data_IF_352606290979
#
_entry.id   IF_352606290979
#
_cell.length_a   1.000
_cell.length_b   1.000
_cell.length_c   1.000
_cell.angle_alpha   90.00
_cell.angle_beta   90.00
_cell.angle_gamma   90.00
#
_symmetry.space_group_name_H-M   'P 1'
#
loop_
_entity.id
_entity.type
_entity.pdbx_description
1 polymer ?
#
# COMPACT_ATOMS: atom_id res chain seq x y z
N UNK A 1 -18.02 19.60 -9.30
CA UNK A 1 -17.06 19.06 -9.81
C UNK A 1 -16.13 20.10 -10.32
N UNK A 2 -14.78 19.70 -9.78
CA UNK A 2 -13.81 20.06 -9.85
C UNK A 2 -12.74 20.40 -11.29
N UNK A 3 -13.26 21.39 -11.78
CA UNK A 3 -12.40 21.76 -13.09
C UNK A 3 -10.95 21.56 -13.41
N UNK A 4 -10.25 21.16 -11.93
CA UNK A 4 -9.07 20.77 -12.14
C UNK A 4 -8.58 19.58 -12.46
N UNK A 5 -9.11 18.48 -12.32
CA UNK A 5 -9.50 17.17 -12.72
C UNK A 5 -9.81 16.84 -14.43
N UNK A 6 -10.24 18.09 -15.16
CA UNK A 6 -10.34 18.24 -16.63
C UNK A 6 -8.91 18.58 -16.91
N UNK A 7 -8.15 19.12 -15.85
CA UNK A 7 -6.64 19.56 -17.12
C UNK A 7 -6.01 18.29 -17.07
N UNK A 8 -5.79 17.55 -15.86
CA UNK A 8 -5.01 16.15 -16.41
C UNK A 8 -5.46 15.24 -17.37
N UNK A 9 -5.09 16.03 -18.74
CA UNK A 9 -5.42 15.43 -20.11
C UNK A 9 -6.26 13.85 -20.45
N UNK A 10 -6.59 14.03 -20.91
CA UNK A 10 -7.20 12.63 -21.60
C UNK A 10 -6.49 11.65 -21.59
N UNK A 11 -5.08 12.05 -22.08
CA UNK A 11 -4.29 10.10 -22.23
C UNK A 11 -3.94 9.93 -20.55
N UNK A 12 -4.18 11.07 -19.50
CA UNK A 12 -3.66 10.36 -18.24
C UNK A 12 -4.97 9.09 -17.58
N UNK A 13 -5.81 9.68 -17.94
CA UNK A 13 -7.21 9.38 -17.49
C UNK A 13 -7.50 7.85 -18.69
N UNK A 14 -6.90 7.94 -19.72
CA UNK A 14 -6.95 6.95 -20.89
C UNK A 14 -5.69 5.73 -20.40
N UNK A 15 -5.17 6.06 -20.25
CA UNK A 15 -3.48 5.37 -19.09
C UNK A 15 -3.93 4.75 -18.37
N UNK A 16 -4.98 5.14 -17.03
CA UNK A 16 -5.58 4.85 -15.67
C UNK A 16 -6.47 3.55 -16.32
N UNK A 17 -7.82 4.25 -17.40
CA UNK A 17 -8.54 3.05 -17.83
C UNK A 17 -8.18 2.18 -18.57
N UNK A 18 -6.76 2.26 -19.64
CA UNK A 18 -5.96 1.17 -20.17
C UNK A 18 -5.56 0.25 -19.40
N UNK A 19 -5.10 0.48 -18.33
CA UNK A 19 -4.33 -0.55 -17.40
C UNK A 19 -5.40 -1.02 -16.16
N UNK A 20 -6.67 -0.41 -15.75
CA UNK A 20 -7.56 -1.20 -15.40
C UNK A 20 -8.46 -2.20 -16.39
N UNK A 21 -8.22 -1.67 -17.08
CA UNK A 21 -8.91 -2.72 -18.75
C UNK A 21 -8.01 -3.75 -18.94
N UNK A 22 -6.70 -3.74 -18.80
CA UNK A 22 -5.90 -4.77 -19.17
C UNK A 22 -5.53 -5.61 -18.21
N UNK A 23 -5.59 -5.00 -17.02
CA UNK A 23 -5.82 -6.26 -15.36
C UNK A 23 -6.90 -6.52 -15.47
N UNK A 24 -8.28 -6.15 -15.53
CA UNK A 24 -9.26 -6.86 -16.12
C UNK A 24 -10.00 -8.14 -16.86
N UNK A 25 -9.13 -7.47 -18.07
CA UNK A 25 -9.73 -8.36 -19.42
C UNK A 25 -8.76 -9.71 -19.92
N UNK A 26 -7.41 -9.69 -18.76
CA UNK A 26 -6.35 -10.51 -18.62
C UNK A 26 -7.09 -11.80 -17.65
N UNK A 27 -7.14 -11.35 -16.08
CA UNK A 27 -7.32 -12.55 -15.48
C UNK A 27 -9.51 -12.71 -15.55
N UNK A 28 -10.19 -11.74 -15.74
CA UNK A 28 -11.64 -11.97 -15.48
C UNK A 28 -11.91 -12.58 -16.61
N UNK A 29 -11.37 -12.80 -17.52
CA UNK A 29 -11.51 -14.27 -18.83
C UNK A 29 -11.07 -15.69 -19.06
N UNK A 30 -9.95 -16.09 -17.52
CA UNK A 30 -9.74 -16.71 -17.25
C UNK A 30 -10.12 -17.26 -16.21
N UNK A 31 -10.74 -16.04 -15.29
CA UNK A 31 -11.72 -16.80 -13.69
C UNK A 31 -13.09 -17.70 -14.30
N UNK A 32 -13.12 -18.76 -13.97
CA UNK A 32 -14.73 -19.51 -14.03
C UNK A 32 -15.68 -18.67 -13.30
N UNK A 33 -15.35 -18.28 -12.32
CA UNK A 33 -15.85 -17.71 -11.28
C UNK A 33 -16.55 -16.58 -12.17
N UNK A 34 -16.54 -15.88 -13.04
CA UNK A 34 -16.93 -14.52 -13.40
C UNK A 34 -17.22 -14.78 -14.87
N UNK A 35 -18.61 -15.38 -15.23
CA UNK A 35 -18.81 -16.09 -16.86
C UNK A 35 -18.40 -14.67 -17.32
N UNK A 36 -17.76 -14.86 -18.72
CA UNK A 36 -18.04 -13.78 -19.49
C UNK A 36 -19.27 -13.21 -19.81
N UNK A 37 -18.85 -11.59 -19.98
CA UNK A 37 -20.23 -10.77 -19.66
C UNK A 37 -20.77 -10.06 -18.62
N UNK A 38 -20.61 -11.10 -17.39
CA UNK A 38 -21.52 -11.06 -16.26
C UNK A 38 -21.30 -9.47 -16.33
N UNK A 39 -19.87 -8.33 -16.31
CA UNK A 39 -20.10 -7.25 -15.52
C UNK A 39 -19.93 -6.56 -16.77
N UNK A 40 -19.76 -6.47 -18.12
CA UNK A 40 -19.83 -5.99 -19.49
C UNK A 40 -18.51 -5.66 -19.28
N UNK A 41 -18.46 -4.39 -19.21
CA UNK A 41 -16.96 -3.48 -19.63
C UNK A 41 -16.27 -3.02 -18.26
N UNK A 42 -17.36 -3.43 -17.05
CA UNK A 42 -17.37 -2.70 -15.72
C UNK A 42 -15.92 -3.90 -14.89
N UNK A 43 -15.37 -3.66 -14.45
CA UNK A 43 -14.85 -4.17 -13.12
C UNK A 43 -15.59 -4.06 -11.88
N UNK A 44 -16.10 -4.94 -11.21
CA UNK A 44 -16.83 -4.96 -9.79
C UNK A 44 -15.86 -4.35 -8.66
N UNK A 45 -16.26 -3.45 -7.26
CA UNK A 45 -15.87 -3.09 -6.58
C UNK A 45 -15.96 -4.65 -5.76
N UNK A 46 -14.56 -4.93 -5.34
CA UNK A 46 -14.30 -6.32 -4.35
C UNK A 46 -14.82 -6.08 -3.50
N UNK A 47 -14.12 -5.03 -2.57
CA UNK A 47 -14.39 -4.65 -1.05
C UNK A 47 -13.36 -4.66 -0.32
N UNK A 48 -13.29 -5.44 0.22
CA UNK A 48 -12.26 -6.02 1.49
C UNK A 48 -11.44 -7.63 0.53
N UNK A 49 -12.24 -8.06 -0.42
CA UNK A 49 -11.68 -9.12 -1.33
C UNK A 49 -10.62 -8.82 -2.68
N UNK A 50 -9.70 -9.29 -2.44
CA UNK A 50 -9.07 -8.66 -4.11
C UNK A 50 -9.63 -9.28 -5.02
N UNK A 51 -10.05 -8.54 -5.85
CA UNK A 51 -10.73 -8.83 -7.37
C UNK A 51 -10.09 -9.60 -8.18
N UNK A 52 -10.61 -10.46 -9.00
CA UNK A 52 -9.89 -11.24 -10.17
C UNK A 52 -9.58 -12.64 -10.07
N UNK A 53 -10.57 -13.41 -8.59
CA UNK A 53 -9.72 -14.57 -7.65
C UNK A 53 -8.62 -14.50 -7.44
N UNK A 54 -7.89 -13.45 -6.70
CA UNK A 54 -7.18 -13.78 -5.77
C UNK A 54 -7.08 -13.76 -5.08
N UNK A 55 -6.19 -15.16 -4.27
CA UNK A 55 -6.81 -15.41 -2.70
C UNK A 55 -6.36 -14.73 -1.29
N UNK A 56 -6.38 -13.41 -2.15
CA UNK A 56 -5.98 -12.63 -0.32
C UNK A 56 -6.45 -11.20 -0.24
N UNK A 57 -6.95 -11.30 0.74
CA UNK A 57 -8.46 -10.58 1.15
C UNK A 57 -8.00 -10.18 2.74
N UNK A 58 -8.69 -8.63 2.92
CA UNK A 58 -8.22 -8.03 4.24
C UNK A 58 -9.72 -8.39 4.88
N UNK A 59 -9.67 -8.97 6.34
CA UNK A 59 -9.83 -10.24 7.71
C UNK A 59 -9.84 -9.08 8.77
N UNK A 60 -11.12 -9.29 8.83
CA UNK A 60 -11.13 -8.79 10.75
C UNK A 60 -10.31 -9.41 11.64
N UNK A 61 -9.56 -8.63 12.76
CA UNK A 61 -9.36 -8.90 13.81
C UNK A 61 -10.21 -8.73 15.33
N UNK A 62 -9.33 -9.58 15.99
CA UNK A 62 -10.16 -8.82 17.90
C UNK A 62 -10.13 -7.28 17.65
N UNK A 63 -11.09 -6.37 18.22
CA UNK A 63 -11.69 -5.18 18.41
C UNK A 63 -11.91 -4.17 17.18
N UNK A 64 -12.42 -5.35 16.00
CA UNK A 64 -12.76 -4.25 14.90
C UNK A 64 -14.01 -3.62 14.67
N UNK A 65 -14.77 -4.08 15.83
CA UNK A 65 -15.75 -3.07 16.20
C UNK A 65 -15.39 -1.72 16.87
N UNK A 66 -14.27 -1.27 17.53
CA UNK A 66 -14.20 -0.12 18.27
C UNK A 66 -12.90 0.28 17.39
N UNK A 67 -11.97 -0.24 16.71
CA UNK A 67 -10.91 -0.26 15.92
C UNK A 67 -11.03 -0.19 14.82
N UNK A 68 -10.87 0.92 13.84
CA UNK A 68 -11.13 0.90 12.41
C UNK A 68 -9.92 -0.18 11.59
N UNK A 69 -8.75 -0.15 12.28
CA UNK A 69 -7.68 -0.54 12.11
C UNK A 69 -7.30 -1.98 12.31
N UNK A 70 -8.29 -2.78 12.56
CA UNK A 70 -8.14 -4.09 13.97
C UNK A 70 -8.54 -5.10 12.56
N UNK A 71 -7.49 -4.69 11.58
CA UNK A 71 -7.74 -5.65 10.30
C UNK A 71 -6.43 -6.35 9.86
N UNK A 72 -5.94 -7.35 9.16
CA UNK A 72 -5.22 -7.96 8.13
C UNK A 72 -5.55 -8.57 7.09
N UNK A 73 -4.17 -8.53 5.93
CA UNK A 73 -4.21 -8.93 5.14
C UNK A 73 -3.30 -10.68 5.59
N UNK A 74 -4.47 -11.06 4.86
CA UNK A 74 -4.36 -13.04 4.66
C UNK A 74 -3.81 -12.91 3.62
N UNK A 75 -2.97 -14.03 2.57
CA UNK A 75 -3.19 -14.39 1.44
C UNK A 75 -2.46 -16.19 1.61
N UNK A 76 -3.69 -16.56 0.92
CA UNK A 76 -4.12 -18.03 1.25
C UNK A 76 -3.63 -18.37 -0.02
N UNK A 77 -2.25 -18.46 -0.41
CA UNK A 77 -1.68 -19.24 -1.32
C UNK A 77 -1.32 -20.77 -1.71
N UNK A 78 -1.26 -21.14 -2.40
CA UNK A 78 -1.32 -22.51 -2.78
C UNK A 78 -0.30 -23.68 -1.86
N UNK A 79 0.61 -23.11 -1.93
CA UNK A 79 1.79 -23.59 -0.80
C UNK A 79 1.57 -23.23 0.30
N UNK A 80 0.61 -22.34 1.13
CA UNK A 80 0.48 -22.35 2.13
C UNK A 80 -0.69 -22.13 2.90
N UNK A 81 -1.45 -22.81 1.77
CA UNK A 81 -3.18 -23.27 2.08
C UNK A 81 -3.08 -24.46 2.75
N UNK A 82 -2.02 -25.18 3.12
CA UNK A 82 -2.46 -26.38 3.84
C UNK A 82 -2.16 -25.86 5.68
N UNK A 83 -0.96 -25.45 5.53
CA UNK A 83 -0.42 -24.85 7.26
C UNK A 83 -1.63 -24.21 7.28
N UNK A 84 -2.37 -22.81 6.65
CA UNK A 84 -3.41 -21.89 7.03
C UNK A 84 -4.61 -23.03 7.81
N UNK A 85 -5.01 -23.64 6.47
CA UNK A 85 -6.16 -24.78 6.66
C UNK A 85 -6.63 -25.41 8.41
N UNK A 86 -4.99 -26.08 8.50
CA UNK A 86 -5.06 -26.23 9.77
C UNK A 86 -4.53 -25.66 10.69
N UNK A 87 -4.21 -24.50 10.75
CA UNK A 87 -4.42 -23.34 11.60
C UNK A 87 -5.70 -22.54 12.26
N UNK A 88 -6.27 -22.87 11.37
CA UNK A 88 -7.64 -22.26 11.83
C UNK A 88 -8.89 -23.60 11.96
N UNK A 89 -8.57 -24.63 12.08
CA UNK A 89 -9.31 -26.05 12.54
C UNK A 89 -10.32 -26.98 11.17
N UNK A 90 -9.81 -26.46 10.14
CA UNK A 90 -9.99 -26.95 8.82
C UNK A 90 -9.02 -28.20 7.84
N UNK A 91 -8.45 -29.01 8.46
CA UNK A 91 -7.46 -29.72 8.08
C UNK A 91 -8.07 -31.24 7.20
N UNK A 92 -9.31 -31.16 6.91
CA UNK A 92 -10.53 -31.54 6.24
C UNK A 92 -10.39 -31.26 5.37
N UNK A 93 -10.34 -30.14 4.78
CA UNK A 93 -10.28 -29.18 3.19
C UNK A 93 -9.09 -29.77 2.54
N UNK A 94 -8.42 -30.30 3.36
CA UNK A 94 -7.29 -31.24 2.66
C UNK A 94 -7.14 -32.12 1.44
N UNK A 95 -8.45 -33.45 2.69
CA UNK A 95 -9.15 -34.29 1.59
C UNK A 95 -10.40 -33.87 0.76
N UNK A 96 -11.04 -32.77 1.08
CA UNK A 96 -12.40 -32.48 0.67
C UNK A 96 -12.40 -32.45 -1.02
N UNK A 97 -12.78 -32.64 -2.28
CA UNK A 97 -13.11 -32.38 -3.20
C UNK A 97 -13.40 -30.98 -3.65
N UNK A 98 -14.15 -30.23 -2.47
CA UNK A 98 -13.93 -29.14 -2.73
C UNK A 98 -13.28 -28.21 -2.30
N UNK A 99 -12.07 -28.35 -1.56
CA UNK A 99 -11.05 -27.54 -0.96
C UNK A 99 -9.59 -27.90 -1.32
N UNK A 100 -9.22 -28.71 -1.68
CA UNK A 100 -8.42 -29.40 -1.79
C UNK A 100 -6.99 -29.50 -2.97
N UNK A 101 -7.92 -28.65 -3.97
CA UNK A 101 -7.23 -28.13 -5.32
C UNK A 101 -7.40 -26.14 -5.37
N UNK A 102 -6.41 -25.38 -5.89
CA UNK A 102 -6.95 -23.96 -6.06
C UNK A 102 -8.14 -24.36 -7.01
N UNK A 103 -8.63 -24.78 -7.72
CA UNK A 103 -9.55 -24.58 -8.89
C UNK A 103 -10.76 -25.09 -7.97
N UNK A 104 -10.71 -25.90 -7.54
CA UNK A 104 -11.65 -26.42 -6.85
C UNK A 104 -12.09 -25.13 -5.29
N UNK A 105 -11.27 -24.56 -4.74
CA UNK A 105 -11.50 -23.24 -3.93
C UNK A 105 -11.58 -21.84 -4.56
N UNK A 106 -11.75 -21.87 -5.63
CA UNK A 106 -11.47 -20.72 -6.16
C UNK A 106 -13.01 -20.11 -6.24
N UNK A 107 -14.12 -20.97 -6.70
CA UNK A 107 -16.08 -20.19 -6.29
C UNK A 107 -15.64 -20.06 -4.74
N UNK A 108 -15.40 -20.67 -3.97
CA UNK A 108 -15.55 -20.74 -2.61
C UNK A 108 -15.04 -20.13 -1.51
N UNK A 109 -14.06 -19.15 -2.29
CA UNK A 109 -12.93 -18.21 -1.32
C UNK A 109 -13.85 -17.44 -0.50
N UNK A 110 -15.15 -16.70 -0.69
CA UNK A 110 -15.83 -16.09 0.33
C UNK A 110 -16.02 -16.89 1.63
N UNK A 111 -16.36 -18.23 1.05
CA UNK A 111 -16.17 -19.22 2.57
C UNK A 111 -14.95 -19.77 2.69
N UNK A 112 -14.01 -19.50 2.45
CA UNK A 112 -12.53 -19.49 3.28
C UNK A 112 -12.20 -19.29 4.11
N UNK A 113 -12.70 -17.25 3.45
CA UNK A 113 -12.18 -15.95 4.37
C UNK A 113 -13.19 -15.82 4.90
N UNK A 114 -14.32 -16.63 4.88
CA UNK A 114 -15.24 -16.21 6.44
C UNK A 114 -14.61 -17.13 7.38
N UNK A 115 -14.25 -18.55 7.32
CA UNK A 115 -13.73 -19.36 8.12
C UNK A 115 -12.56 -18.22 8.75
N UNK A 116 -11.47 -18.10 8.08
CA UNK A 116 -10.59 -17.20 8.38
C UNK A 116 -10.51 -16.26 9.03
N UNK A 117 -11.35 -15.21 8.92
CA UNK A 117 -11.98 -13.77 9.54
C UNK A 117 -12.71 -14.86 10.97
N UNK A 118 -13.38 -15.68 10.86
CA UNK A 118 -13.84 -15.99 12.67
C UNK A 118 -12.82 -16.63 13.18
N UNK A 119 -11.43 -17.20 12.23
CA UNK A 119 -10.54 -17.45 13.00
C UNK A 119 -9.45 -15.83 13.51
N UNK A 120 -9.58 -15.10 12.99
CA UNK A 120 -8.74 -13.57 12.88
C UNK A 120 -9.15 -12.92 13.88
N UNK A 121 -10.95 -12.90 13.83
CA UNK A 121 -11.13 -12.61 15.05
C UNK A 121 -11.19 -12.68 16.49
N UNK A 122 -10.62 -14.22 16.44
CA UNK A 122 -10.37 -14.06 18.21
C UNK A 122 -8.77 -13.64 18.93
N UNK A 123 -8.38 -13.18 18.06
CA UNK A 123 -6.62 -13.00 18.33
C UNK A 123 -6.76 -10.73 17.24
N UNK A 124 -5.79 -10.71 18.22
CA UNK A 124 -5.34 -9.33 17.79
C UNK A 124 -4.62 -9.49 16.37
N UNK A 125 -4.65 -8.31 15.36
CA UNK A 125 -4.05 -8.13 14.59
C UNK A 125 -2.34 -8.34 14.12
N UNK A 126 -2.01 -8.07 15.51
CA UNK A 126 -0.12 -9.06 15.22
C UNK A 126 -0.34 -9.92 16.23
N UNK A 127 -1.13 -10.71 16.94
CA UNK A 127 -1.05 -12.29 17.30
C UNK A 127 -1.38 -12.93 16.04
N UNK A 128 -2.25 -12.29 15.65
CA UNK A 128 -2.54 -13.41 14.21
C UNK A 128 -1.20 -13.65 13.62
N UNK A 129 -0.51 -12.25 13.23
CA UNK A 129 0.89 -12.28 12.15
C UNK A 129 1.87 -13.21 12.29
N UNK A 130 2.04 -12.85 14.17
CA UNK A 130 2.33 -13.87 14.92
C UNK A 130 2.57 -15.45 14.75
N UNK A 131 0.97 -15.61 14.80
CA UNK A 131 0.92 -17.21 14.58
C UNK A 131 0.86 -17.16 13.35
N UNK A 132 0.55 -16.49 12.02
CA UNK A 132 0.83 -17.06 10.96
C UNK A 132 2.57 -16.89 10.04
N UNK A 133 3.33 -16.45 10.43
CA UNK A 133 4.47 -16.33 9.77
C UNK A 133 4.89 -17.40 10.07
N UNK A 134 5.37 -18.10 11.47
CA UNK A 134 5.89 -19.43 10.92
C UNK A 134 5.38 -20.47 10.44
N UNK A 135 4.06 -20.28 9.78
CA UNK A 135 3.50 -21.11 9.08
C UNK A 135 3.87 -20.69 7.54
N UNK A 136 4.77 -20.01 7.05
CA UNK A 136 4.79 -19.04 5.60
C UNK A 136 3.44 -18.93 4.93
N UNK A 137 2.32 -18.45 6.08
CA UNK A 137 1.58 -17.90 5.34
C UNK A 137 1.81 -15.88 5.08
N UNK A 138 1.58 -15.99 3.86
CA UNK A 138 1.88 -14.67 3.71
C UNK A 138 0.58 -13.55 4.02
N UNK A 139 1.12 -12.66 5.25
CA UNK A 139 -0.01 -11.42 6.15
C UNK A 139 0.49 -10.00 6.16
N UNK A 140 -0.22 -9.71 6.23
CA UNK A 140 0.61 -8.09 6.92
C UNK A 140 -0.81 -7.38 7.70
N UNK A 141 -0.43 -6.54 8.53
CA UNK A 141 -1.23 -5.87 9.74
C UNK A 141 -1.75 -4.29 9.01
N UNK A 142 -2.79 -4.16 8.76
CA UNK A 142 -3.47 -3.11 8.25
C UNK A 142 -2.82 -2.01 9.69
N UNK A 143 -1.97 -1.31 9.45
CA UNK A 143 -1.85 -0.50 10.00
C UNK A 143 -2.42 0.95 9.78
N UNK A 144 -2.25 1.56 11.19
CA UNK A 144 -2.65 2.92 11.38
C UNK A 144 -1.56 4.19 11.34
N UNK A 145 -2.03 5.32 10.60
CA UNK A 145 -0.77 6.41 10.80
C UNK A 145 0.43 6.47 11.84
N UNK A 146 -0.49 6.30 12.51
CA UNK A 146 0.44 6.33 14.12
C UNK A 146 1.11 5.08 14.49
N UNK A 147 0.98 3.73 13.93
CA UNK A 147 1.49 2.50 14.39
C UNK A 147 2.23 2.71 13.20
N UNK A 148 2.06 3.34 11.72
CA UNK A 148 3.37 3.76 10.75
C UNK A 148 4.52 4.38 11.63
N UNK A 149 4.21 5.67 12.03
CA UNK A 149 5.22 6.43 12.37
C UNK A 149 6.02 5.81 13.72
N UNK A 150 5.50 5.04 14.24
CA UNK A 150 6.15 4.37 15.60
C UNK A 150 6.71 2.90 15.02
N UNK A 151 6.64 2.59 13.85
CA UNK A 151 7.34 1.12 13.39
C UNK A 151 8.29 1.24 13.34
N UNK A 152 9.36 0.42 14.08
CA UNK A 152 10.74 0.45 13.96
C UNK A 152 11.72 0.04 12.83
N UNK A 153 10.38 -1.16 12.30
CA UNK A 153 11.22 -1.61 11.30
C UNK A 153 11.29 -0.44 9.81
N UNK A 154 10.02 0.02 9.88
CA UNK A 154 10.33 1.61 8.83
C UNK A 154 11.40 2.38 8.97
N UNK A 155 11.90 3.06 10.23
CA UNK A 155 12.76 2.99 10.39
C UNK A 155 14.12 2.79 9.97
N UNK A 156 14.41 1.56 10.95
CA UNK A 156 15.57 1.34 10.23
C UNK A 156 16.07 0.88 8.59
N UNK A 157 14.75 0.42 7.87
CA UNK A 157 14.96 0.74 6.31
C UNK A 157 14.73 1.74 5.60
N UNK A 158 14.83 2.76 6.54
CA UNK A 158 14.71 4.35 5.85
C UNK A 158 13.34 4.63 5.39
N UNK A 159 12.18 3.97 5.45
CA UNK A 159 11.17 4.42 4.68
C UNK A 159 10.33 5.61 5.89
N UNK A 160 10.72 5.12 7.25
CA UNK A 160 10.44 6.47 7.71
C UNK A 160 11.34 7.07 7.89
N UNK A 161 11.86 8.47 8.31
CA UNK A 161 13.19 9.52 8.79
C UNK A 161 12.69 10.56 9.24
N UNK A 162 13.43 10.69 10.51
CA UNK A 162 13.35 11.93 10.97
C UNK A 162 13.98 13.25 10.28
N UNK A 163 13.71 14.30 10.31
CA UNK A 163 14.11 15.55 9.30
C UNK A 163 14.34 16.51 10.31
N UNK A 164 15.07 17.77 10.63
CA UNK A 164 15.52 18.81 11.62
C UNK A 164 15.08 19.93 10.76
N UNK A 165 14.26 20.86 11.02
CA UNK A 165 13.91 22.00 10.70
C UNK A 165 13.60 23.05 11.12
N UNK A 166 14.74 24.32 10.94
CA UNK A 166 14.57 24.97 11.85
C UNK A 166 13.45 25.73 12.62
N UNK A 167 12.20 25.70 11.78
CA UNK A 167 11.20 26.57 12.90
C UNK A 167 9.79 25.31 12.77
N UNK A 168 9.83 24.59 12.30
CA UNK A 168 9.15 23.00 12.82
C UNK A 168 9.53 22.35 14.03
N UNK A 169 11.27 22.27 13.86
CA UNK A 169 11.70 20.99 14.81
C UNK A 169 12.21 20.03 14.20
N UNK A 170 12.42 19.17 14.97
CA UNK A 170 12.28 17.61 14.35
C UNK A 170 10.94 16.87 13.91
N UNK A 171 10.74 16.27 12.92
CA UNK A 171 9.21 16.13 12.25
C UNK A 171 9.55 14.59 11.34
N UNK A 172 8.97 13.53 11.63
CA UNK A 172 8.73 12.31 10.53
C UNK A 172 8.27 12.74 9.32
N UNK A 173 9.01 11.91 8.25
CA UNK A 173 8.56 12.29 6.69
C UNK A 173 9.22 10.74 6.36
N UNK A 174 8.29 10.66 4.52
CA UNK A 174 8.62 9.20 3.71
C UNK A 174 9.64 9.57 3.50
N UNK A 175 11.25 8.60 3.31
CA UNK A 175 12.30 8.41 2.99
C UNK A 175 11.77 7.69 1.26
N UNK A 176 13.37 7.81 0.58
CA UNK A 176 13.57 7.73 -0.52
C UNK A 176 13.01 5.46 -0.22
N UNK A 177 12.19 5.32 -1.26
CA UNK A 177 11.73 4.17 -1.62
C UNK A 177 13.02 3.17 -2.49
N UNK A 178 13.50 4.28 -3.32
CA UNK A 178 14.91 3.41 -4.12
C UNK A 178 15.97 3.43 -3.43
N UNK A 179 16.95 2.53 -3.08
CA UNK A 179 17.93 2.27 -1.96
C UNK A 179 19.23 1.75 -3.81
N UNK A 180 20.19 2.72 -3.81
CA UNK A 180 20.70 2.70 -4.52
C UNK A 180 22.46 2.83 -3.80
N UNK A 181 23.40 1.62 -4.07
CA UNK A 181 24.35 1.07 -3.16
C UNK A 181 25.08 2.73 -3.77
N UNK A 182 25.51 2.89 -4.54
CA UNK A 182 26.24 3.97 -5.38
C UNK A 182 26.27 5.29 -5.18
N UNK A 183 24.92 5.32 -4.86
CA UNK A 183 24.10 6.70 -5.03
C UNK A 183 23.32 6.70 -3.91
N UNK A 184 23.14 6.67 -3.04
CA UNK A 184 22.59 6.95 -1.72
C UNK A 184 21.53 8.12 -1.70
N UNK A 185 20.35 8.73 -1.82
CA UNK A 185 19.41 9.63 -1.51
C UNK A 185 19.58 9.98 -0.23
N UNK A 186 19.66 11.00 0.45
CA UNK A 186 19.96 11.57 1.38
C UNK A 186 18.97 12.66 1.31
N UNK A 187 17.63 12.51 2.35
CA UNK A 187 16.65 12.88 2.98
C UNK A 187 16.66 13.99 3.95
N UNK A 188 16.33 15.41 3.37
CA UNK A 188 16.56 16.19 3.93
C UNK A 188 15.31 17.29 3.97
N UNK A 189 15.56 18.26 4.74
CA UNK A 189 14.47 19.33 5.14
C UNK A 189 14.11 19.99 3.30
N UNK A 190 12.95 20.44 3.72
CA UNK A 190 12.34 21.48 2.58
C UNK A 190 13.36 22.94 3.27
N UNK A 191 14.04 23.97 2.42
CA UNK A 191 14.67 24.92 2.60
C UNK A 191 13.79 25.72 2.84
N UNK A 192 13.16 27.12 3.38
CA UNK A 192 12.82 28.33 3.95
C UNK A 192 12.49 29.19 2.53
N UNK A 193 11.77 29.52 2.67
CA UNK A 193 11.61 31.08 1.16
C UNK A 193 12.68 31.49 1.61
N UNK A 194 13.27 31.79 0.75
CA UNK A 194 14.31 32.51 0.01
C UNK A 194 15.67 32.50 0.43
N UNK A 195 15.77 30.61 1.70
CA UNK A 195 17.14 30.42 2.23
C UNK A 195 18.19 30.33 1.12
N UNK A 196 17.92 30.09 -0.26
CA UNK A 196 18.72 29.89 -0.96
C UNK A 196 18.94 31.20 -2.39
N UNK A 197 18.23 31.96 -2.13
CA UNK A 197 18.17 33.31 -2.96
C UNK A 197 19.97 33.63 -3.44
N UNK A 198 20.63 34.04 -2.70
CA UNK A 198 21.61 34.77 -3.07
C UNK A 198 22.70 33.47 -3.37
N UNK A 199 22.69 32.60 -3.00
CA UNK A 199 23.71 31.42 -3.86
C UNK A 199 23.10 31.23 -5.24
N UNK A 200 21.69 31.06 -5.42
CA UNK A 200 20.71 30.73 -6.57
C UNK A 200 21.71 32.10 -7.78
N UNK A 201 21.24 33.40 -7.18
CA UNK A 201 21.81 34.34 -7.93
C UNK A 201 23.22 34.34 -8.15
N UNK A 202 23.79 34.10 -7.36
CA UNK A 202 25.57 33.83 -7.64
C UNK A 202 26.02 32.77 -8.50
N UNK A 203 25.98 31.68 -8.27
CA UNK A 203 25.54 30.86 -8.97
C UNK A 203 25.08 30.27 -10.10
N UNK A 204 24.25 31.00 -10.76
CA UNK A 204 23.33 30.44 -11.63
C UNK A 204 23.53 31.86 -12.79
N UNK A 205 23.06 33.37 -12.17
CA UNK A 205 23.49 34.11 -12.47
C UNK A 205 24.94 35.23 -12.84
N UNK A 206 25.81 34.80 -11.89
CA UNK A 206 27.04 35.36 -11.68
C UNK A 206 27.09 36.77 -10.87
N UNK A 207 25.95 37.07 -10.24
CA UNK A 207 25.46 38.32 -9.76
C UNK A 207 26.93 38.53 -8.12
N UNK A 208 27.43 39.69 -8.70
CA UNK A 208 27.90 40.22 -7.29
C UNK A 208 27.32 40.54 -6.29
N UNK A 209 27.77 40.60 -4.95
CA UNK A 209 27.23 40.88 -4.00
C UNK A 209 26.79 42.36 -4.00
N UNK A 210 27.44 43.45 -4.61
CA UNK A 210 26.47 44.34 -4.93
C UNK A 210 25.12 44.78 -5.97
N UNK A 211 25.34 43.91 -6.57
CA UNK A 211 24.07 43.83 -7.77
C UNK A 211 22.79 42.91 -7.00
N UNK A 212 23.43 42.20 -6.07
CA UNK A 212 22.37 41.34 -4.74
C UNK A 212 21.89 42.59 -4.16
N UNK A 213 22.73 43.20 -3.48
CA UNK A 213 22.07 44.37 -2.57
C UNK A 213 21.00 45.53 -3.33
N UNK A 214 21.68 45.66 -4.44
CA UNK A 214 21.23 46.81 -5.47
C UNK A 214 19.81 46.04 -5.87
N UNK A 215 19.41 44.98 -5.58
CA UNK A 215 18.19 43.91 -6.46
C UNK A 215 17.43 43.99 -4.79
N UNK A 216 18.01 43.94 -3.42
CA UNK A 216 16.88 43.99 -2.41
C UNK A 216 16.25 45.36 -2.33
N UNK A 217 17.49 46.34 -2.10
CA UNK A 217 16.95 47.84 -2.07
C UNK A 217 15.79 48.40 -3.42
N UNK A 218 15.67 47.67 -4.09
CA UNK A 218 14.32 48.12 -5.21
C UNK A 218 13.50 46.90 -4.78
N UNK A 219 13.54 46.00 -3.74
CA UNK A 219 12.29 44.98 -3.85
C UNK A 219 12.21 44.00 -4.45
N UNK A 220 13.51 43.59 -5.22
CA UNK A 220 13.04 42.48 -6.54
C UNK A 220 13.36 41.26 -5.55
N UNK A 221 13.89 41.42 -4.83
CA UNK A 221 14.29 39.81 -4.07
C UNK A 221 14.15 40.09 -2.26
#
# INVERSE_FOLDING_TARGET
>A
MDRSLQRLGDGSRRLYLRDQQRLAHGPLKEYPQYPNGTFGDAVPRAGNASGGGHPGWIVKCKGWETDPDAYIYVIAQVQAFPNLAKAIGHADWLEDPNFNTPDARLPRLAHVFAEIEKWTMTMSKMEVMAALNPLNVPCGPILSMRELAEEPALRKTGTVVEVDHPQRGKYLTVGNPIKLSDSPADVRRSPLLGEHTEEVLRTLLGLNDGEIQAARQQGAI
#
